data_IF_830827706660
#
_entry.id   IF_830827706660
#
_cell.length_a   1.000
_cell.length_b   1.000
_cell.length_c   1.000
_cell.angle_alpha   90.00
_cell.angle_beta   90.00
_cell.angle_gamma   90.00
#
_symmetry.space_group_name_H-M   'P 1'
#
loop_
_entity.id
_entity.type
_entity.pdbx_description
1 polymer ?
#
# COMPACT_ATOMS: atom_id res chain seq x y z
N UNK A 1 -42.34 -17.49 -13.99
CA UNK A 1 -40.88 -17.29 -14.55
C UNK A 1 -39.78 -16.40 -14.39
N UNK A 2 -38.94 -16.58 -13.25
CA UNK A 2 -38.30 -15.41 -12.44
C UNK A 2 -37.47 -14.98 -13.78
N UNK A 3 -37.32 -13.75 -14.14
CA UNK A 3 -35.94 -13.43 -14.38
C UNK A 3 -35.57 -12.12 -13.50
N UNK A 4 -34.79 -12.77 -12.59
CA UNK A 4 -33.88 -12.07 -11.74
C UNK A 4 -32.67 -11.30 -12.72
N UNK A 5 -32.49 -10.21 -12.95
CA UNK A 5 -31.07 -9.65 -13.66
C UNK A 5 -30.30 -9.47 -12.41
N UNK A 6 -29.07 -10.18 -12.48
CA UNK A 6 -28.03 -9.84 -11.26
C UNK A 6 -27.02 -8.59 -11.72
N UNK A 7 -27.62 -7.48 -10.29
CA UNK A 7 -27.02 -6.63 -10.22
C UNK A 7 -25.30 -6.19 -10.29
N UNK A 8 -24.90 -5.76 -11.13
CA UNK A 8 -23.49 -5.89 -11.24
C UNK A 8 -22.71 -5.70 -9.80
N UNK A 9 -21.83 -6.73 -9.59
CA UNK A 9 -20.84 -6.38 -8.47
C UNK A 9 -19.97 -5.51 -8.34
N UNK A 10 -20.49 -4.05 -7.42
CA UNK A 10 -19.41 -2.63 -7.36
C UNK A 10 -18.28 -3.24 -6.67
N UNK A 11 -17.29 -3.14 -6.79
CA UNK A 11 -15.73 -3.35 -6.49
C UNK A 11 -15.81 -2.34 -5.54
N UNK A 12 -16.19 -2.03 -3.76
CA UNK A 12 -15.81 -0.96 -3.09
C UNK A 12 -14.91 -1.19 -2.50
N UNK A 13 -14.46 -0.17 -3.18
CA UNK A 13 -12.69 0.30 -2.60
C UNK A 13 -12.79 0.81 -1.36
N UNK A 14 -12.80 0.22 -0.32
CA UNK A 14 -12.98 0.57 0.97
C UNK A 14 -11.09 0.94 0.84
N UNK A 15 -10.66 2.14 1.17
CA UNK A 15 -10.14 3.03 1.36
C UNK A 15 -8.85 2.36 2.64
N UNK A 16 -7.60 1.81 2.33
CA UNK A 16 -6.91 1.06 3.56
C UNK A 16 -6.64 3.08 4.58
N UNK A 17 -7.32 2.97 5.33
CA UNK A 17 -7.07 4.38 6.67
C UNK A 17 -6.73 4.05 7.91
N UNK A 18 -5.13 4.26 8.14
CA UNK A 18 -4.89 3.85 9.27
C UNK A 18 -5.45 4.93 10.28
N UNK A 19 -5.86 4.72 11.45
CA UNK A 19 -6.04 5.36 12.51
C UNK A 19 -4.87 6.05 13.55
N UNK A 20 -4.67 7.32 12.99
CA UNK A 20 -3.43 7.80 13.35
C UNK A 20 -3.50 7.94 15.06
N UNK A 21 -2.57 6.88 15.66
CA UNK A 21 -2.36 7.33 17.04
C UNK A 21 -0.56 7.84 16.81
N UNK A 22 -0.49 8.86 17.94
CA UNK A 22 0.71 9.37 18.41
C UNK A 22 1.26 8.17 19.12
N UNK A 23 1.74 6.79 19.01
CA UNK A 23 2.76 6.53 20.42
C UNK A 23 4.24 5.71 18.96
N UNK A 24 4.98 5.94 20.08
CA UNK A 24 6.76 5.75 20.06
C UNK A 24 6.16 3.73 19.29
N UNK A 25 5.76 3.48 18.58
CA UNK A 25 5.07 2.16 18.34
C UNK A 25 5.89 1.28 17.21
N UNK A 26 6.84 0.40 16.90
CA UNK A 26 7.08 -0.35 16.20
C UNK A 26 6.31 -0.26 14.70
N UNK A 27 6.42 0.09 13.62
CA UNK A 27 5.93 0.00 12.48
C UNK A 27 4.58 -1.27 11.92
N UNK A 28 5.30 -2.39 12.55
CA UNK A 28 4.67 -3.82 12.85
C UNK A 28 3.11 -3.76 13.45
N UNK A 29 2.92 -2.84 14.52
CA UNK A 29 2.21 -2.63 15.24
C UNK A 29 1.36 -1.55 14.69
N UNK A 30 1.83 -0.29 13.75
CA UNK A 30 1.01 -0.04 13.09
C UNK A 30 0.22 -0.38 12.00
N UNK A 31 1.50 -1.63 11.35
CA UNK A 31 0.75 -1.83 10.22
C UNK A 31 -0.62 -2.95 10.44
N UNK A 32 0.10 -3.79 11.90
CA UNK A 32 -1.40 -4.90 12.85
C UNK A 32 -2.94 -3.73 13.14
N UNK A 33 -2.65 -2.55 13.76
CA UNK A 33 -3.59 -2.41 14.21
C UNK A 33 -4.35 -1.01 12.74
N UNK A 34 -4.11 -1.06 11.81
CA UNK A 34 -4.52 -0.71 10.56
C UNK A 34 -5.18 -2.00 9.88
N UNK A 35 -4.85 -3.26 9.55
CA UNK A 35 -5.37 -4.17 9.20
C UNK A 35 -6.54 -4.58 10.22
N UNK A 36 -6.26 -4.64 11.56
CA UNK A 36 -7.57 -4.96 12.73
C UNK A 36 -8.81 -3.97 12.20
N UNK A 37 -8.37 -2.82 12.17
CA UNK A 37 -9.22 -1.89 11.74
C UNK A 37 -10.29 -1.96 10.55
N UNK A 38 -9.28 -2.34 9.15
CA UNK A 38 -9.74 -2.96 7.96
C UNK A 38 -10.93 -3.78 7.99
N UNK A 39 -10.70 -4.87 8.77
CA UNK A 39 -11.29 -6.57 8.88
C UNK A 39 -12.49 -5.74 9.36
N UNK A 40 -12.97 -5.01 10.72
CA UNK A 40 -13.66 -4.53 11.47
C UNK A 40 -14.53 -4.18 10.29
N UNK A 41 -14.52 -3.43 9.52
CA UNK A 41 -14.86 -2.22 8.59
C UNK A 41 -15.28 -2.93 7.34
N UNK A 42 -14.79 -4.17 7.23
CA UNK A 42 -15.13 -5.05 5.70
C UNK A 42 -16.27 -6.11 6.11
N UNK A 43 -16.94 -5.98 7.78
CA UNK A 43 -18.61 -6.30 7.63
C UNK A 43 -18.48 -7.85 7.22
N UNK A 44 -17.45 -8.84 7.12
CA UNK A 44 -17.94 -9.97 6.14
C UNK A 44 -17.88 -10.29 5.03
N UNK A 45 -17.73 -8.94 4.08
CA UNK A 45 -17.10 -8.73 2.76
C UNK A 45 -16.19 -9.51 2.29
N UNK A 46 -15.84 -10.22 1.53
CA UNK A 46 -14.15 -10.85 0.62
C UNK A 46 -13.19 -9.96 0.21
N UNK A 47 -12.43 -9.52 0.94
CA UNK A 47 -11.11 -8.50 0.63
C UNK A 47 -10.39 -9.10 -0.39
N UNK A 48 -10.57 -8.98 -2.06
CA UNK A 48 -9.31 -9.46 -3.04
C UNK A 48 -8.24 -8.59 -3.11
N UNK A 49 -7.16 -8.65 -3.36
CA UNK A 49 -5.91 -7.89 -3.22
C UNK A 49 -4.83 -7.14 -2.14
N UNK A 50 -5.47 -8.13 -1.14
CA UNK A 50 -5.03 -7.08 0.00
C UNK A 50 -3.80 -7.34 0.44
N UNK A 51 -2.75 -7.91 -0.19
CA UNK A 51 -1.05 -8.01 0.02
C UNK A 51 -0.67 -7.42 -0.56
N UNK A 52 -1.76 -6.60 -2.49
CA UNK A 52 -0.74 -5.95 -2.98
C UNK A 52 -1.34 -4.52 -2.51
N UNK A 53 -2.46 -4.07 -2.07
CA UNK A 53 -3.11 -3.00 -1.16
C UNK A 53 -2.25 -2.70 -0.49
N UNK A 54 -1.78 -3.36 0.84
CA UNK A 54 -0.54 -3.04 1.94
C UNK A 54 0.81 -2.83 1.41
N UNK A 55 0.95 -3.74 0.39
CA UNK A 55 2.86 -3.57 -0.30
C UNK A 55 2.32 -2.24 -0.64
N UNK A 56 1.60 -1.46 -1.75
CA UNK A 56 1.14 -0.39 -2.05
C UNK A 56 1.41 1.02 -1.27
N UNK A 57 0.62 0.60 -0.36
CA UNK A 57 0.74 1.75 1.04
C UNK A 57 2.30 2.05 1.75
N UNK A 58 2.61 0.59 1.61
CA UNK A 58 4.38 0.76 1.90
C UNK A 58 5.10 1.07 1.33
N UNK A 59 5.36 0.55 0.34
CA UNK A 59 6.37 0.95 -0.55
C UNK A 59 6.24 1.97 -1.61
N UNK A 60 5.26 2.64 -1.72
CA UNK A 60 5.41 4.06 -2.23
C UNK A 60 5.79 5.31 -1.26
N UNK A 61 5.82 5.06 -0.03
CA UNK A 61 6.20 6.14 1.10
C UNK A 61 7.81 5.81 1.25
N UNK A 62 7.90 4.73 1.01
CA UNK A 62 9.48 3.85 1.37
C UNK A 62 10.33 4.14 -0.02
N UNK A 63 9.70 4.10 -1.39
CA UNK A 63 10.48 4.21 -2.49
C UNK A 63 10.70 6.34 -2.39
N UNK A 64 9.56 7.34 -1.95
CA UNK A 64 9.61 8.37 -2.14
C UNK A 64 10.26 9.36 -0.89
N UNK A 65 10.40 8.77 0.35
CA UNK A 65 11.36 9.16 1.51
C UNK A 65 12.75 9.02 0.79
N UNK A 66 12.93 7.99 0.30
CA UNK A 66 14.55 7.29 0.09
C UNK A 66 14.81 8.23 -0.93
N UNK A 67 14.08 8.25 -2.02
CA UNK A 67 14.24 9.27 -3.22
C UNK A 67 14.58 10.34 -2.80
N UNK A 68 13.53 11.21 -1.93
CA UNK A 68 14.00 12.51 -1.35
C UNK A 68 15.47 12.50 -0.61
N UNK A 69 15.49 11.43 0.52
CA UNK A 69 17.09 11.45 1.00
C UNK A 69 18.08 11.33 0.20
N UNK A 70 17.98 10.71 -1.19
CA UNK A 70 19.01 10.58 -2.11
C UNK A 70 18.98 11.61 -2.67
N UNK A 71 18.48 13.03 -2.70
CA UNK A 71 18.49 14.09 -3.66
C UNK A 71 18.47 13.50 -5.20
N UNK A 72 17.13 12.57 -5.47
CA UNK A 72 16.88 12.64 -6.86
C UNK A 72 18.10 10.95 -7.90
N UNK A 73 19.38 10.97 -6.77
CA UNK A 73 19.96 9.75 -6.97
C UNK A 73 19.32 8.54 -7.04
N UNK A 74 18.95 8.13 -7.80
CA UNK A 74 18.52 6.96 -8.17
C UNK A 74 19.67 5.48 -7.62
N UNK A 75 21.24 5.79 -8.06
CA UNK A 75 22.04 4.86 -7.44
C UNK A 75 21.98 4.77 -6.24
N UNK A 76 22.21 5.97 -5.99
CA UNK A 76 22.15 6.01 -4.14
C UNK A 76 20.87 5.60 -3.50
N UNK A 77 20.12 5.75 -3.83
CA UNK A 77 18.56 5.43 -3.04
C UNK A 77 18.32 3.35 -3.87
N UNK A 78 18.92 3.25 -4.58
CA UNK A 78 18.76 1.54 -4.95
C UNK A 78 19.84 1.30 -4.21
N UNK A 79 21.35 1.65 -4.00
CA UNK A 79 22.26 0.92 -2.46
C UNK A 79 21.42 1.50 -1.55
N UNK A 80 20.80 2.36 -0.56
CA UNK A 80 19.88 2.39 0.39
C UNK A 80 19.15 1.29 0.58
N UNK A 81 18.39 1.11 -0.36
CA UNK A 81 17.20 0.17 -0.14
C UNK A 81 17.87 -1.43 -0.19
N UNK A 82 19.08 -1.75 -1.18
CA UNK A 82 19.25 -2.73 -0.88
C UNK A 82 18.87 -3.75 -1.92
N UNK A 83 18.86 -2.93 -3.72
CA UNK A 83 17.92 -3.22 -4.54
C UNK A 83 18.65 -2.97 -5.88
N UNK A 84 18.59 -3.63 -6.85
CA UNK A 84 18.87 -3.29 -8.45
C UNK A 84 18.34 -1.70 -8.57
N UNK A 85 19.25 -1.26 -9.38
CA UNK A 85 18.67 0.49 -10.15
C UNK A 85 17.71 -0.12 -10.93
N UNK A 86 17.62 -1.37 -11.87
CA UNK A 86 16.89 -1.48 -12.54
C UNK A 86 15.02 -2.07 -11.88
N UNK A 87 15.25 -2.54 -10.61
CA UNK A 87 14.04 -2.73 -9.88
C UNK A 87 13.34 -1.51 -9.41
N UNK A 88 14.62 -0.43 -8.75
CA UNK A 88 13.74 1.08 -8.56
C UNK A 88 13.68 1.31 -9.37
N UNK A 89 13.89 1.58 -10.77
CA UNK A 89 13.30 2.33 -11.74
C UNK A 89 11.78 1.93 -11.81
N UNK A 90 11.61 0.55 -11.98
CA UNK A 90 10.32 -0.02 -12.10
C UNK A 90 9.57 0.32 -10.89
N UNK A 91 9.78 0.22 -9.72
CA UNK A 91 8.87 0.79 -8.81
C UNK A 91 8.74 2.05 -9.01
N UNK A 92 9.82 3.17 -9.18
CA UNK A 92 9.06 4.27 -9.24
C UNK A 92 8.23 4.75 -10.11
N UNK A 93 8.63 3.77 -11.79
CA UNK A 93 7.69 3.79 -12.09
C UNK A 93 5.61 3.85 -12.29
N UNK A 94 5.65 2.68 -11.21
CA UNK A 94 4.42 2.61 -11.05
C UNK A 94 3.87 3.19 -9.90
N UNK A 95 4.59 3.71 -9.22
CA UNK A 95 4.29 5.01 -8.20
C UNK A 95 4.25 6.06 -9.08
N UNK A 96 4.75 6.66 -9.79
CA UNK A 96 4.81 7.77 -10.79
C UNK A 96 5.55 8.27 -9.95
N UNK A 97 7.31 8.41 -9.48
CA UNK A 97 7.72 8.80 -8.11
C UNK A 97 9.39 9.21 -9.52
N UNK A 98 9.17 9.20 -11.07
CA UNK A 98 10.51 9.28 -11.65
C UNK A 98 10.59 10.58 -12.43
#
# INVERSE_FOLDING_TARGET
>A
MTGAAIQGNQEQSIPFTVSNKVTKEPLRECVRDALDSYFIQLDGYTAAGLYQMVLAEVEHPLLETVMKYAEGNQTKAAALLGISRSTLRKKLNIYQLD
#
